data_IF_134693775334
#
_entry.id   IF_134693775334
#
_cell.length_a   1.000
_cell.length_b   1.000
_cell.length_c   1.000
_cell.angle_alpha   90.00
_cell.angle_beta   90.00
_cell.angle_gamma   90.00
#
_symmetry.space_group_name_H-M   'P 1'
#
loop_
_entity.id
_entity.type
_entity.pdbx_description
1 polymer ?
#
# COMPACT_ATOMS: atom_id res chain seq x y z
N UNK A 1 3.03 -8.98 7.07
CA UNK A 1 3.29 -7.44 7.37
C UNK A 1 2.76 -7.36 5.50
N UNK A 2 2.62 -6.00 5.44
CA UNK A 2 1.79 -5.75 3.97
C UNK A 2 2.92 -5.62 3.24
N UNK A 3 3.66 -6.02 2.19
CA UNK A 3 4.49 -6.11 1.67
C UNK A 3 4.13 -4.77 -0.20
N UNK A 4 4.66 -3.72 -0.10
CA UNK A 4 4.90 -2.72 -0.83
C UNK A 4 5.71 -2.98 -2.10
N UNK A 5 5.83 -2.45 -3.52
CA UNK A 5 6.77 -2.45 -3.87
C UNK A 5 6.48 -0.65 -4.17
N UNK A 6 7.41 0.13 -3.52
CA UNK A 6 8.15 1.24 -3.28
C UNK A 6 8.68 2.03 -4.76
N UNK A 7 7.88 2.64 -5.55
CA UNK A 7 9.00 2.82 -6.79
C UNK A 7 9.82 3.99 -6.79
N UNK A 8 10.00 4.70 -5.96
CA UNK A 8 11.19 5.64 -5.73
C UNK A 8 12.51 4.85 -5.17
N UNK A 9 12.15 4.08 -3.87
CA UNK A 9 12.93 3.17 -3.82
C UNK A 9 13.24 1.87 -4.62
N UNK A 10 12.31 1.83 -5.76
CA UNK A 10 12.47 0.65 -6.74
C UNK A 10 12.63 -0.73 -6.06
N UNK A 11 12.12 -1.03 -4.71
CA UNK A 11 12.35 -2.10 -4.01
C UNK A 11 11.15 -2.44 -3.24
N UNK A 12 10.94 -3.84 -3.07
CA UNK A 12 9.92 -3.92 -1.90
C UNK A 12 10.10 -3.71 -0.49
N UNK A 13 8.82 -3.29 -0.02
CA UNK A 13 9.22 -3.00 0.95
C UNK A 13 7.95 -2.75 2.22
N UNK A 14 8.30 -3.21 3.05
CA UNK A 14 6.87 -3.54 4.41
C UNK A 14 6.55 -1.81 4.47
N UNK A 15 5.49 -2.07 4.32
CA UNK A 15 4.44 -0.68 4.44
C UNK A 15 4.49 -0.43 5.89
N UNK A 16 4.99 0.46 6.45
CA UNK A 16 4.45 1.14 8.30
C UNK A 16 2.88 1.65 8.34
N UNK A 17 2.26 1.50 9.25
CA UNK A 17 0.84 1.57 9.31
C UNK A 17 0.21 1.01 8.42
N UNK A 18 -0.22 0.21 7.90
CA UNK A 18 -1.16 -0.27 6.75
C UNK A 18 -1.93 -0.47 7.23
N UNK A 19 -2.71 0.54 7.07
CA UNK A 19 -4.54 0.93 6.71
C UNK A 19 -5.83 0.29 6.01
N UNK A 20 -6.44 -0.29 5.77
CA UNK A 20 -7.26 -0.97 5.08
C UNK A 20 -7.99 0.53 4.54
N UNK A 21 -8.48 1.08 3.39
CA UNK A 21 -9.26 2.19 3.19
C UNK A 21 -9.80 1.35 1.72
N UNK A 22 -11.11 1.88 1.99
CA UNK A 22 -12.09 1.63 0.57
C UNK A 22 -12.07 3.11 -0.41
N UNK A 23 -11.41 2.11 -1.37
CA UNK A 23 -10.94 3.47 -2.57
C UNK A 23 -13.19 4.14 -2.99
N UNK A 24 -12.65 5.23 -3.58
CA UNK A 24 -14.19 6.01 -4.37
C UNK A 24 -15.26 4.59 -5.36
N UNK A 25 -14.40 3.80 -5.83
CA UNK A 25 -14.63 3.15 -6.62
C UNK A 25 -15.14 1.34 -6.10
N UNK A 26 -15.28 1.53 -4.91
CA UNK A 26 -15.79 0.72 -4.16
C UNK A 26 -14.65 -0.66 -3.99
N UNK A 27 -13.83 -0.33 -4.67
CA UNK A 27 -12.20 -1.46 -4.43
C UNK A 27 -11.73 -1.00 -3.35
N UNK A 28 -11.12 -2.65 -2.21
CA UNK A 28 -10.35 -2.07 -1.12
C UNK A 28 -8.92 -2.44 -1.22
N UNK A 29 -8.71 -1.61 -0.90
CA UNK A 29 -6.95 -1.27 -0.80
C UNK A 29 -6.75 -1.14 0.66
N UNK A 30 -5.44 -1.08 0.55
CA UNK A 30 -4.22 -1.18 1.98
C UNK A 30 -3.41 0.32 1.72
N UNK A 31 -3.39 1.14 2.21
CA UNK A 31 -2.52 2.51 2.35
C UNK A 31 -1.70 2.53 3.40
N UNK A 32 -0.24 2.68 3.74
CA UNK A 32 0.34 2.72 4.18
C UNK A 32 1.43 3.40 3.59
N UNK A 33 2.71 3.74 4.90
CA UNK A 33 4.04 4.74 4.41
C UNK A 33 5.11 3.76 4.00
N UNK A 34 5.85 3.96 3.31
CA UNK A 34 7.14 3.35 2.57
C UNK A 34 8.15 4.10 4.28
N UNK A 35 8.80 3.18 5.06
CA UNK A 35 10.05 3.40 6.16
C UNK A 35 11.19 4.20 5.51
N UNK A 36 11.48 3.96 4.37
CA UNK A 36 12.85 4.70 3.73
C UNK A 36 12.47 6.03 2.85
N UNK A 37 11.52 6.24 2.13
CA UNK A 37 11.08 7.52 1.82
C UNK A 37 10.28 8.57 2.17
N UNK A 38 9.36 7.63 3.55
CA UNK A 38 8.16 8.56 3.65
C UNK A 38 6.94 8.55 2.81
N UNK A 39 7.26 8.14 1.46
CA UNK A 39 5.96 8.24 0.73
C UNK A 39 4.95 7.26 1.04
N UNK A 40 3.61 7.47 0.89
CA UNK A 40 2.41 6.86 1.02
C UNK A 40 2.64 6.01 -0.24
N UNK A 41 2.22 4.73 0.16
CA UNK A 41 2.46 3.72 -0.48
C UNK A 41 0.78 3.12 -0.79
N UNK A 42 0.27 2.59 -1.68
CA UNK A 42 -1.18 2.42 -1.85
C UNK A 42 -1.25 0.47 -2.59
N UNK A 43 -1.24 -0.35 -2.13
CA UNK A 43 -1.54 -1.69 -2.30
C UNK A 43 -3.35 -1.91 -2.38
N UNK A 44 -3.36 -2.05 -3.13
CA UNK A 44 -5.18 -2.61 -3.86
C UNK A 44 -4.60 -4.41 -3.99
N UNK A 45 -5.42 -4.63 -2.69
CA UNK A 45 -6.12 -6.23 -3.23
C UNK A 45 -6.85 -6.18 -4.17
N UNK A 46 -6.96 -7.71 -5.09
CA UNK A 46 -7.64 -7.97 -5.64
C UNK A 46 -9.10 -8.22 -5.08
N UNK A 47 -10.10 -7.43 -5.56
CA UNK A 47 -11.15 -7.30 -5.17
C UNK A 47 -11.61 -8.93 -5.34
N UNK A 48 -11.51 -9.50 -4.40
CA UNK A 48 -12.45 -10.73 -4.71
C UNK A 48 -13.98 -10.86 -4.62
N UNK A 49 -14.37 -10.81 -5.93
CA UNK A 49 -15.68 -11.16 -6.36
C UNK A 49 -15.76 -11.35 -7.69
#
# INVERSE_FOLDING_TARGET
>A
MVEAYCVKCRKKVEMKNPTQVTMKNGRPAVKGTCPICGTTLYRIGKSSK
#
